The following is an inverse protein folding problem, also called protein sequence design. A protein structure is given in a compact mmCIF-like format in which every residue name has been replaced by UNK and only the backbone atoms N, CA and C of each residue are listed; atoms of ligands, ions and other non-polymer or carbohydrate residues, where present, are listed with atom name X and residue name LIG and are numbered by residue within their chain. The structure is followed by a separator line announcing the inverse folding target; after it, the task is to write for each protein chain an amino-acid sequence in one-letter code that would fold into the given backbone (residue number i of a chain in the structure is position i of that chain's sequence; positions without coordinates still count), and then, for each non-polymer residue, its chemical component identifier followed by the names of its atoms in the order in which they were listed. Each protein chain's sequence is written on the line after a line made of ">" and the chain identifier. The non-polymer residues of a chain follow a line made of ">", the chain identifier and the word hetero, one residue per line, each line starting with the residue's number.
data_IF_947075767785
#
_entry.id   IF_947075767785
#
_cell.length_a   1.000
_cell.length_b   1.000
_cell.length_c   1.000
_cell.angle_alpha   90.00
_cell.angle_beta   90.00
_cell.angle_gamma   90.00
#
_symmetry.space_group_name_H-M   'P 1'
#
loop_
_entity.id
_entity.type
_entity.pdbx_description
1 polymer ?
#
# COMPACT_ATOMS: atom_id res chain seq x y z
N UNK A 1 29.23 15.20 13.88
CA UNK A 1 28.05 14.60 13.32
C UNK A 1 28.26 13.21 12.67
N UNK A 2 29.35 13.09 12.65
CA UNK A 2 30.15 11.34 12.68
C UNK A 2 30.13 10.30 13.42
N UNK A 3 29.85 10.53 14.45
CA UNK A 3 29.28 9.49 15.21
C UNK A 3 27.72 9.15 15.37
N UNK A 4 27.05 10.54 15.14
CA UNK A 4 25.35 10.21 14.92
C UNK A 4 24.81 9.36 13.47
N UNK A 5 25.83 9.67 12.62
CA UNK A 5 25.84 9.16 11.13
C UNK A 5 25.74 7.66 11.25
N UNK A 6 27.18 7.34 11.91
CA UNK A 6 27.36 5.80 11.96
C UNK A 6 26.34 4.71 12.69
N UNK A 7 25.89 5.17 13.95
CA UNK A 7 24.92 4.58 14.52
C UNK A 7 23.43 4.54 13.32
N UNK A 8 23.34 5.73 13.08
CA UNK A 8 22.29 4.90 11.50
C UNK A 8 22.22 4.75 10.58
N UNK A 9 23.61 4.78 10.19
CA UNK A 9 24.08 3.69 8.73
C UNK A 9 24.06 2.26 9.52
N UNK A 10 24.56 1.90 10.44
CA UNK A 10 24.32 0.48 10.93
C UNK A 10 22.98 0.28 11.48
N UNK A 11 22.50 0.85 12.19
CA UNK A 11 20.96 1.08 12.14
C UNK A 11 20.05 0.58 11.02
N UNK A 12 20.60 1.83 9.95
CA UNK A 12 19.97 1.25 8.46
C UNK A 12 20.40 -0.50 8.51
N UNK A 13 21.66 -0.42 8.76
CA UNK A 13 22.12 -2.03 7.82
C UNK A 13 21.24 -3.19 8.52
N UNK A 14 21.08 -3.11 9.95
CA UNK A 14 20.16 -3.86 10.86
C UNK A 14 18.63 -3.78 10.25
N UNK A 15 18.34 -2.66 10.02
CA UNK A 15 16.90 -2.70 9.29
C UNK A 15 16.81 -3.16 7.86
N UNK A 16 17.84 -3.20 6.76
CA UNK A 16 18.04 -4.18 6.06
C UNK A 16 17.81 -5.69 5.95
N UNK A 17 18.39 -6.17 7.09
CA UNK A 17 18.01 -7.46 8.05
C UNK A 17 16.80 -8.10 7.99
N UNK A 18 16.10 -6.75 8.40
CA UNK A 18 14.80 -6.86 9.72
C UNK A 18 13.48 -6.79 8.68
N UNK A 19 13.79 -5.73 7.18
CA UNK A 19 12.62 -5.04 6.58
C UNK A 19 12.85 -5.43 5.42
N UNK A 20 11.56 -5.72 4.41
CA UNK A 20 11.81 -6.30 2.74
C UNK A 20 11.20 -4.88 2.00
N UNK A 21 11.82 -3.78 2.63
CA UNK A 21 11.56 -2.93 1.44
C UNK A 21 12.09 -1.77 2.23
N UNK A 22 12.95 -1.01 1.04
CA UNK A 22 13.92 0.62 1.29
C UNK A 22 13.01 1.91 1.83
N UNK A 23 11.40 1.61 1.46
CA UNK A 23 10.88 2.94 1.76
C UNK A 23 10.40 2.84 3.48
N UNK A 24 10.25 1.19 4.18
CA UNK A 24 10.04 1.14 5.54
C UNK A 24 11.37 1.45 6.40
N UNK A 25 12.12 1.58 5.48
CA UNK A 25 13.62 1.25 6.47
C UNK A 25 14.12 3.41 6.38
N UNK A 26 13.57 4.16 5.36
CA UNK A 26 14.01 5.30 5.34
C UNK A 26 12.88 5.78 5.96
N UNK A 27 11.36 5.25 6.33
CA UNK A 27 10.39 5.81 7.19
C UNK A 27 11.01 5.60 8.92
N UNK A 28 11.42 4.77 9.23
CA UNK A 28 11.60 4.01 10.36
C UNK A 28 13.07 5.39 10.85
N UNK A 29 13.93 5.41 10.08
CA UNK A 29 15.01 5.91 10.53
C UNK A 29 14.58 7.72 10.58
N UNK A 30 13.58 8.01 9.45
CA UNK A 30 13.33 9.46 9.67
C UNK A 30 12.33 9.60 11.29
N UNK A 31 11.63 8.48 11.70
CA UNK A 31 10.62 8.69 12.66
C UNK A 31 12.07 8.39 13.52
N UNK A 32 12.76 7.86 14.30
CA UNK A 32 13.72 7.79 15.39
C UNK A 32 14.67 8.83 15.38
N UNK A 33 14.89 9.59 13.83
CA UNK A 33 15.47 10.76 14.00
C UNK A 33 14.67 12.17 14.52
N UNK A 34 13.70 11.94 14.19
CA UNK A 34 12.59 12.98 14.76
C UNK A 34 12.07 12.71 16.30
N UNK A 35 12.18 11.80 16.69
CA UNK A 35 12.01 11.36 18.00
C UNK A 35 12.98 11.72 19.00
N UNK A 36 14.81 12.18 18.73
CA UNK A 36 15.53 12.00 19.08
C UNK A 36 15.57 13.22 19.38
N UNK A 37 15.98 14.02 17.72
CA UNK A 37 15.99 15.24 17.92
C UNK A 37 14.94 16.31 18.60
N UNK A 38 13.35 15.87 18.87
CA UNK A 38 12.08 16.18 19.66
C UNK A 38 12.74 15.99 21.44
N UNK A 39 13.29 15.07 21.74
CA UNK A 39 13.56 14.32 22.99
C UNK A 39 14.87 15.23 23.36
N UNK A 40 15.86 15.79 22.21
CA UNK A 40 16.90 16.43 23.08
C UNK A 40 16.64 17.77 23.07
N UNK A 41 15.84 18.45 22.05
CA UNK A 41 15.01 19.68 22.19
C UNK A 41 14.29 20.26 23.54
N UNK A 42 13.24 18.79 24.11
CA UNK A 42 12.44 19.22 25.33
C UNK A 42 13.57 19.17 26.73
N UNK A 43 14.56 18.67 26.06
CA UNK A 43 15.48 18.72 27.48
C UNK A 43 16.51 20.09 27.44
N UNK A 44 16.25 20.54 26.55
CA UNK A 44 17.13 22.31 25.92
C UNK A 44 18.85 21.83 25.52
N UNK A 45 18.96 20.79 24.75
CA UNK A 45 20.09 19.98 24.01
C UNK A 45 19.71 20.45 23.22
N UNK A 46 20.14 21.81 22.09
CA UNK A 46 20.34 21.75 20.73
C UNK A 46 21.30 22.46 20.05
N UNK A 47 21.51 22.32 18.96
CA UNK A 47 22.96 21.81 18.37
C UNK A 47 24.02 21.31 18.31
N UNK A 48 23.75 19.88 19.17
CA UNK A 48 24.83 19.22 20.05
C UNK A 48 24.71 17.97 19.17
N UNK A 49 25.66 16.79 19.15
CA UNK A 49 25.59 15.79 18.61
C UNK A 49 25.47 14.89 19.42
N UNK A 50 24.41 14.11 18.99
CA UNK A 50 23.80 12.65 20.01
C UNK A 50 24.35 12.05 20.44
N UNK A 51 24.09 11.93 21.39
CA UNK A 51 25.07 10.92 22.96
C UNK A 51 23.88 10.05 23.36
N UNK A 52 23.90 8.68 23.94
CA UNK A 52 23.13 7.68 24.36
C UNK A 52 22.66 8.49 25.89
N UNK A 53 23.19 9.00 26.34
CA UNK A 53 23.20 9.90 27.35
C UNK A 53 22.00 10.78 27.59
N UNK A 54 21.30 11.43 25.97
CA UNK A 54 20.61 12.06 26.06
C UNK A 54 18.97 11.59 25.82
N UNK A 55 19.09 9.60 25.86
CA UNK A 55 18.01 9.02 25.77
C UNK A 55 17.59 8.76 27.26
N UNK A 56 16.95 9.53 27.78
CA UNK A 56 16.40 9.38 29.08
C UNK A 56 14.99 9.12 29.57
N UNK A 57 14.25 8.81 30.68
CA UNK A 57 12.92 8.48 30.92
C UNK A 57 12.82 9.53 31.13
N UNK A 58 12.60 10.48 31.55
CA UNK A 58 12.24 11.96 31.66
C UNK A 58 12.16 12.62 30.57
N UNK A 59 12.98 12.38 29.69
CA UNK A 59 12.87 12.99 28.32
C UNK A 59 11.90 12.52 27.34
N UNK A 60 11.66 10.89 27.42
CA UNK A 60 10.70 10.55 26.75
C UNK A 60 8.92 11.06 27.18
N UNK A 61 9.25 10.94 28.71
CA UNK A 61 7.52 11.86 28.83
C UNK A 61 7.90 12.84 28.76
N UNK A 62 8.85 12.95 28.57
CA UNK A 62 7.95 14.98 28.13
C UNK A 62 8.01 15.03 26.72
N UNK A 63 7.97 13.88 25.66
CA UNK A 63 8.27 13.72 24.61
C UNK A 63 6.38 13.00 24.20
N UNK A 64 6.35 12.39 25.08
CA UNK A 64 4.57 11.90 25.14
C UNK A 64 3.60 12.78 25.82
N UNK A 65 4.07 13.83 26.45
CA UNK A 65 3.41 14.95 27.01
C UNK A 65 3.07 15.84 25.94
N UNK A 66 4.41 16.48 25.35
CA UNK A 66 4.24 17.16 24.04
C UNK A 66 3.44 16.69 22.87
N UNK A 67 4.16 15.06 22.51
CA UNK A 67 2.34 14.04 21.54
C UNK A 67 1.11 14.98 21.65
N UNK A 68 0.78 14.41 23.41
CA UNK A 68 -0.68 14.92 23.80
C UNK A 68 -1.17 16.38 23.65
N UNK A 69 0.15 17.26 24.11
CA UNK A 69 -0.66 18.57 24.19
C UNK A 69 -0.37 19.25 22.82
N UNK A 70 0.01 18.61 21.51
CA UNK A 70 0.02 19.15 20.06
C UNK A 70 -1.21 18.00 19.26
N UNK A 71 -1.67 17.77 20.16
CA UNK A 71 -2.88 16.39 19.11
C UNK A 71 -2.44 15.15 18.24
N UNK A 72 -1.38 15.07 18.37
CA UNK A 72 -0.62 14.38 17.57
C UNK A 72 -1.62 12.85 17.59
N UNK A 73 -2.23 12.27 16.33
CA UNK A 73 -3.07 11.38 15.91
C UNK A 73 -2.26 10.29 17.13
N UNK A 74 -2.98 9.34 17.86
CA UNK A 74 -2.38 8.22 18.49
C UNK A 74 -2.14 7.22 17.47
N UNK A 75 -2.07 6.36 16.55
CA UNK A 75 -1.44 5.84 15.71
C UNK A 75 -0.13 6.48 14.92
N UNK A 76 0.05 7.86 15.08
CA UNK A 76 1.28 8.00 14.58
C UNK A 76 2.18 8.39 15.91
N UNK A 77 1.53 7.91 16.93
CA UNK A 77 2.40 8.26 18.21
C UNK A 77 2.54 6.88 18.62
N UNK A 78 2.03 5.90 18.21
CA UNK A 78 2.33 4.38 18.11
C UNK A 78 3.27 3.57 16.91
N UNK A 79 3.20 4.67 15.73
CA UNK A 79 3.99 4.32 15.16
C UNK A 79 5.88 4.75 15.32
N UNK A 80 5.52 6.27 15.67
CA UNK A 80 6.91 6.72 16.13
C UNK A 80 7.54 5.44 17.22
N UNK A 81 6.29 5.58 18.07
CA UNK A 81 6.96 4.55 19.10
C UNK A 81 7.52 3.49 19.02
N UNK A 82 6.84 2.28 17.91
CA UNK A 82 7.46 1.16 17.08
C UNK A 82 8.86 1.05 17.38
N UNK A 83 8.89 2.32 16.19
CA UNK A 83 10.16 2.79 15.38
C UNK A 83 11.31 2.87 16.28
N UNK A 84 10.86 3.49 17.15
CA UNK A 84 12.13 3.91 18.33
C UNK A 84 12.08 3.12 19.10
N UNK A 85 11.23 2.12 19.42
CA UNK A 85 11.66 0.86 20.40
C UNK A 85 12.55 -0.21 19.57
N UNK A 86 12.30 -0.58 18.57
CA UNK A 86 13.12 -0.84 17.06
C UNK A 86 14.64 -0.34 17.44
N UNK A 87 14.64 0.68 17.19
CA UNK A 87 15.90 1.61 17.40
C UNK A 87 16.90 1.13 18.86
N UNK A 88 16.16 1.25 20.18
CA UNK A 88 16.28 1.30 21.70
C UNK A 88 16.73 -0.64 21.27
N UNK A 89 16.28 -1.08 21.12
CA UNK A 89 16.98 -3.09 20.71
C UNK A 89 18.67 -2.88 19.89
N UNK A 90 18.41 -1.96 19.18
CA UNK A 90 19.74 -1.87 18.35
C UNK A 90 20.76 -1.60 19.66
N UNK A 91 20.70 -0.41 19.72
CA UNK A 91 21.14 0.46 20.99
C UNK A 91 21.88 -0.75 22.15
N UNK A 92 20.81 -1.43 22.45
CA UNK A 92 21.15 -2.20 23.70
C UNK A 92 21.97 -3.74 22.99
N UNK A 93 21.59 -3.85 21.90
CA UNK A 93 22.39 -5.06 21.27
C UNK A 93 23.68 -4.63 20.94
N UNK A 94 24.24 -3.75 20.43
CA UNK A 94 25.12 -2.78 19.65
C UNK A 94 25.84 -2.57 21.28
N UNK A 95 25.04 -2.02 22.39
CA UNK A 95 26.12 -2.26 23.65
C UNK A 95 26.73 -3.32 24.33
N UNK A 96 25.57 -3.93 24.67
CA UNK A 96 25.92 -5.64 24.81
C UNK A 96 27.29 -6.27 24.02
N UNK A 97 27.67 -5.98 22.60
CA UNK A 97 28.58 -6.25 21.70
C UNK A 97 29.87 -5.06 22.23
N UNK A 98 29.14 -4.33 22.95
CA UNK A 98 30.82 -3.24 22.64
C UNK A 98 31.00 -2.81 24.78
N UNK A 99 30.16 -3.01 25.37
CA UNK A 99 30.02 -2.70 26.94
C UNK A 99 30.23 -3.75 27.72
N UNK A 100 30.29 -5.07 27.46
CA UNK A 100 30.23 -5.84 28.87
C UNK A 100 31.43 -6.05 30.22
N UNK A 101 32.07 -5.01 29.48
CA UNK A 101 33.30 -4.58 30.65
C UNK A 101 33.38 -3.53 31.17
N UNK A 102 32.62 -2.43 30.72
CA UNK A 102 33.36 -1.05 31.04
C UNK A 102 32.12 0.02 31.32
N UNK A 103 30.46 -0.46 31.24
CA UNK A 103 29.69 0.85 31.83
C UNK A 103 28.33 0.10 32.06
N UNK A 104 28.24 -0.79 32.55
CA UNK A 104 27.53 -2.05 33.15
C UNK A 104 26.23 -0.80 33.49
N UNK A 105 26.50 0.70 34.35
CA UNK A 105 25.33 1.58 34.41
C UNK A 105 25.05 2.41 32.98
N UNK A 106 25.57 2.41 32.28
CA UNK A 106 24.78 2.93 30.77
C UNK A 106 23.79 1.57 30.31
N UNK A 107 24.03 0.99 30.57
CA UNK A 107 23.66 -0.81 29.53
C UNK A 107 22.31 -0.80 31.04
N UNK A 108 22.11 -0.41 32.00
CA UNK A 108 21.29 -0.77 32.76
C UNK A 108 20.29 0.42 32.58
N UNK A 109 20.79 1.40 32.22
CA UNK A 109 19.69 2.70 32.41
C UNK A 109 18.64 2.66 31.17
N UNK A 110 19.90 1.99 29.78
CA UNK A 110 19.02 2.43 28.77
C UNK A 110 18.14 0.96 28.77
N UNK A 111 18.70 -0.13 29.32
CA UNK A 111 17.49 -1.08 29.36
C UNK A 111 16.10 -0.81 30.17
N UNK A 112 16.41 -0.02 31.29
CA UNK A 112 15.20 0.20 31.80
C UNK A 112 14.23 1.48 31.06
N UNK A 113 15.03 2.24 30.09
CA UNK A 113 14.27 2.61 29.53
C UNK A 113 13.47 2.31 27.87
N UNK A 114 14.03 1.60 27.84
CA UNK A 114 13.69 -0.01 26.56
C UNK A 114 12.31 0.04 27.37
N UNK A 115 12.43 -0.82 28.28
CA UNK A 115 11.13 -1.41 29.28
C UNK A 115 9.90 -0.68 29.94
N UNK A 116 10.06 0.72 29.50
CA UNK A 116 9.31 2.14 30.01
C UNK A 116 8.78 2.43 28.53
N UNK A 117 9.32 2.30 27.44
CA UNK A 117 8.67 2.34 26.71
C UNK A 117 7.95 1.18 26.06
N UNK A 118 8.41 0.17 26.57
CA UNK A 118 7.28 -0.93 25.58
C UNK A 118 6.03 -0.92 26.54
N UNK A 119 6.37 -0.60 27.84
CA UNK A 119 5.18 -0.61 29.04
C UNK A 119 3.75 0.46 28.29
N UNK A 120 4.82 1.97 28.05
CA UNK A 120 4.01 3.24 27.66
C UNK A 120 3.68 2.88 26.42
N UNK A 121 4.14 1.76 25.27
CA UNK A 121 3.29 1.19 24.06
C UNK A 121 2.36 0.42 24.30
N UNK A 122 2.61 -0.82 25.23
CA UNK A 122 0.96 -1.23 25.43
C UNK A 122 -0.20 -0.54 26.32
N UNK A 123 0.04 0.87 26.55
CA UNK A 123 -1.05 1.65 26.94
C UNK A 123 -1.48 2.30 25.59
N UNK A 124 -0.57 2.96 24.54
CA UNK A 124 -1.13 3.53 23.31
C UNK A 124 -1.94 2.31 22.49
N UNK A 125 -1.08 1.11 22.51
CA UNK A 125 -1.73 0.16 21.48
C UNK A 125 -3.33 0.03 22.02
N UNK A 126 -3.65 0.23 23.71
CA UNK A 126 -4.84 0.27 24.24
C UNK A 126 -5.90 1.34 23.46
N UNK A 127 -5.28 2.36 23.64
CA UNK A 127 -6.21 3.44 23.17
C UNK A 127 -6.27 3.61 21.77
N UNK A 128 -5.46 2.98 21.17
CA UNK A 128 -5.66 3.40 20.02
C UNK A 128 -6.60 1.47 19.31
N UNK A 129 -6.63 0.89 20.25
CA UNK A 129 -7.98 -0.25 20.00
C UNK A 129 -9.19 0.38 20.88
N UNK A 130 -9.78 1.16 21.57
CA UNK A 130 -10.36 2.07 21.87
C UNK A 130 -10.96 3.02 21.00
N UNK A 131 -10.18 4.33 20.91
CA UNK A 131 -10.28 4.55 19.33
C UNK A 131 -10.74 4.14 18.15
N UNK A 132 -10.44 2.95 17.48
CA UNK A 132 -10.75 1.92 16.49
C UNK A 132 -11.80 1.41 16.91
N UNK A 133 -12.41 0.66 18.21
CA UNK A 133 -13.60 1.07 18.82
C UNK A 133 -14.96 1.99 18.46
N UNK A 134 -14.13 3.09 19.12
CA UNK A 134 -15.53 3.86 18.58
C UNK A 134 -15.41 4.35 17.04
N UNK A 135 -14.54 4.41 16.62
CA UNK A 135 -14.68 4.97 15.03
C UNK A 135 -15.48 3.70 14.54
N UNK A 136 -15.26 2.47 14.85
CA UNK A 136 -16.20 1.34 14.12
C UNK A 136 -17.60 1.70 14.22
N UNK A 137 -18.05 1.68 15.83
CA UNK A 137 -19.34 2.20 16.11
C UNK A 137 -19.71 3.82 15.36
N UNK A 138 -19.11 4.75 14.97
CA UNK A 138 -19.79 5.87 14.80
C UNK A 138 -19.62 5.46 12.98
N UNK A 139 -18.82 4.72 13.04
CA UNK A 139 -18.70 4.94 11.14
C UNK A 139 -20.00 4.43 10.72
N UNK A 140 -20.37 5.56 9.35
CA UNK A 140 -21.39 5.36 8.63
C UNK A 140 -21.53 3.96 7.61
N UNK A 141 -22.58 3.67 7.45
CA UNK A 141 -22.73 2.37 6.85
C UNK A 141 -21.94 2.61 5.71
N UNK A 142 -20.70 1.32 5.32
CA UNK A 142 -20.36 1.64 3.73
C UNK A 142 -21.64 2.23 2.61
N UNK A 143 -20.93 2.55 1.11
CA UNK A 143 -21.99 2.65 0.37
C UNK A 143 -22.18 1.53 -0.02
N UNK A 144 -23.36 1.44 -0.85
CA UNK A 144 -23.57 0.24 -1.73
C UNK A 144 -23.08 -0.29 -2.80
N UNK A 145 -22.48 -1.41 -3.25
CA UNK A 145 -22.26 -1.54 -4.19
C UNK A 145 -22.11 -0.47 -5.67
N UNK A 146 -23.36 -0.62 -6.01
CA UNK A 146 -24.08 0.22 -6.96
C UNK A 146 -23.02 1.74 -7.21
N UNK A 147 -23.05 2.52 -5.37
CA UNK A 147 -22.60 3.69 -5.51
C UNK A 147 -20.72 3.41 -5.34
N UNK A 148 -20.26 2.55 -5.21
CA UNK A 148 -19.04 2.25 -5.29
C UNK A 148 -18.49 2.50 -7.24
N UNK A 149 -19.49 1.42 -7.58
CA UNK A 149 -19.32 1.10 -9.30
C UNK A 149 -19.64 2.28 -10.01
N UNK A 150 -20.52 3.88 -9.45
CA UNK A 150 -21.47 4.53 -10.21
C UNK A 150 -20.20 5.48 -11.16
N UNK A 151 -18.77 6.30 -10.78
CA UNK A 151 -17.87 6.82 -11.64
C UNK A 151 -17.86 5.31 -12.90
N UNK A 152 -17.64 4.22 -12.94
CA UNK A 152 -17.52 3.03 -14.32
C UNK A 152 -18.69 3.27 -14.87
N UNK A 153 -19.85 3.39 -14.44
CA UNK A 153 -21.31 3.34 -15.11
C UNK A 153 -21.46 4.67 -15.58
N UNK A 154 -21.10 6.17 -14.90
CA UNK A 154 -21.55 7.01 -15.90
C UNK A 154 -20.02 7.67 -16.74
N UNK A 155 -19.12 6.82 -16.59
CA UNK A 155 -17.86 7.40 -17.61
C UNK A 155 -17.70 6.16 -18.56
N UNK A 156 -18.65 5.28 -18.73
CA UNK A 156 -18.44 3.92 -19.44
C UNK A 156 -18.31 4.45 -20.93
N UNK A 157 -19.82 4.95 -21.46
CA UNK A 157 -19.07 5.71 -22.80
C UNK A 157 -18.78 6.04 -23.35
N UNK A 158 -18.23 7.21 -22.26
CA UNK A 158 -16.65 7.79 -22.99
C UNK A 158 -15.43 7.24 -22.94
N UNK A 159 -15.65 6.19 -22.01
CA UNK A 159 -14.34 5.15 -21.83
C UNK A 159 -14.42 4.17 -23.15
N UNK A 160 -15.43 3.67 -23.69
CA UNK A 160 -15.53 3.03 -24.68
C UNK A 160 -14.99 3.92 -26.00
N UNK A 161 -15.19 4.75 -25.84
CA UNK A 161 -15.48 5.94 -27.27
C UNK A 161 -14.29 6.31 -26.99
N UNK A 162 -13.06 6.58 -26.25
CA UNK A 162 -11.75 6.44 -26.38
C UNK A 162 -11.11 5.01 -26.64
N UNK A 163 -11.44 4.14 -26.18
CA UNK A 163 -11.18 2.56 -26.36
C UNK A 163 -10.88 2.31 -28.06
N UNK A 164 -12.89 2.76 -28.29
CA UNK A 164 -12.61 2.57 -29.94
C UNK A 164 -11.87 3.16 -31.11
N UNK A 165 -11.28 4.53 -30.67
CA UNK A 165 -10.30 5.24 -31.40
C UNK A 165 -8.72 4.68 -31.04
N UNK A 166 -8.73 4.21 -30.02
CA UNK A 166 -7.02 3.22 -30.09
C UNK A 166 -7.69 2.46 -31.35
N UNK A 167 -8.74 1.15 -31.57
CA UNK A 167 -9.15 0.52 -31.97
C UNK A 167 -8.60 1.10 -33.85
N UNK A 168 -9.41 2.14 -34.07
CA UNK A 168 -9.02 2.54 -35.40
C UNK A 168 -7.54 3.01 -35.95
N UNK A 169 -7.76 1.87 -37.13
CA UNK A 169 -6.22 1.87 -38.00
C UNK A 169 -6.26 3.32 -38.87
N UNK A 170 -6.47 3.83 -38.53
CA UNK A 170 -6.07 5.25 -39.61
C UNK A 170 -4.35 5.25 -39.70
N UNK A 171 -3.87 5.34 -40.83
CA UNK A 171 -2.59 5.69 -41.15
C UNK A 171 -2.02 7.10 -40.40
N UNK A 172 -2.72 7.74 -39.45
CA UNK A 172 -1.99 8.35 -38.42
C UNK A 172 -1.26 7.74 -37.19
N UNK A 173 -2.54 6.47 -37.08
CA UNK A 173 -2.06 5.58 -35.86
C UNK A 173 -3.15 6.65 -35.05
N UNK A 174 -2.66 6.18 -33.53
CA UNK A 174 -3.53 6.64 -31.72
C UNK A 174 -3.33 8.13 -32.07
N UNK A 175 -4.21 8.93 -31.51
CA UNK A 175 -3.98 9.97 -30.79
C UNK A 175 -3.85 9.70 -29.65
N UNK A 176 -2.55 9.88 -28.97
CA UNK A 176 -2.33 10.06 -27.19
C UNK A 176 -1.98 11.04 -26.82
N UNK A 177 -2.85 12.05 -26.92
CA UNK A 177 -2.89 13.49 -25.89
C UNK A 177 -2.62 13.01 -24.06
N UNK A 178 -2.14 14.04 -23.69
CA UNK A 178 -2.25 14.20 -22.52
C UNK A 178 -3.22 13.82 -21.43
N UNK A 179 -4.57 14.26 -21.87
CA UNK A 179 -5.53 14.41 -21.29
C UNK A 179 -6.35 12.76 -21.33
N UNK A 180 -6.25 12.62 -22.62
CA UNK A 180 -6.27 11.02 -22.95
C UNK A 180 -5.97 9.92 -22.71
N UNK A 181 -4.88 10.26 -22.40
CA UNK A 181 -4.07 8.96 -21.55
C UNK A 181 -3.73 9.01 -20.58
N UNK A 182 -4.24 10.24 -19.42
CA UNK A 182 -4.75 10.41 -17.90
C UNK A 182 -6.39 9.96 -17.98
N UNK A 183 -7.22 9.64 -18.63
CA UNK A 183 -8.42 9.51 -18.32
C UNK A 183 -8.55 8.03 -18.93
N UNK A 184 -7.98 7.35 -19.29
CA UNK A 184 -7.93 5.82 -19.67
C UNK A 184 -6.97 5.29 -18.73
N UNK A 185 -6.01 5.76 -18.32
CA UNK A 185 -5.36 5.24 -17.03
C UNK A 185 -6.32 5.26 -15.51
N UNK A 186 -7.03 6.55 -15.40
CA UNK A 186 -7.57 6.79 -14.37
C UNK A 186 -9.43 5.58 -14.25
N UNK A 187 -9.72 5.89 -15.79
CA UNK A 187 -11.06 4.60 -15.37
C UNK A 187 -10.28 3.05 -16.00
N UNK A 188 -9.04 2.90 -16.28
CA UNK A 188 -8.88 1.26 -15.61
C UNK A 188 -8.49 1.10 -14.10
N UNK A 189 -7.84 1.74 -13.82
CA UNK A 189 -7.34 1.81 -12.39
C UNK A 189 -8.27 1.97 -11.53
N UNK A 190 -9.50 2.98 -11.94
CA UNK A 190 -10.86 2.62 -11.17
C UNK A 190 -11.29 1.50 -11.20
N UNK A 191 -11.61 0.98 -12.34
CA UNK A 191 -12.26 -0.97 -12.18
C UNK A 191 -11.48 -1.40 -11.40
N UNK A 192 -9.93 -1.63 -11.27
CA UNK A 192 -9.31 -2.26 -10.65
C UNK A 192 -9.74 -1.89 -8.62
N UNK A 193 -9.76 -1.02 -8.70
CA UNK A 193 -9.57 -0.36 -7.55
C UNK A 193 -11.13 -0.55 -6.69
N UNK A 194 -11.82 0.02 -7.40
CA UNK A 194 -13.35 0.41 -6.65
C UNK A 194 -13.80 -0.48 -7.92
N UNK A 195 -13.84 -1.45 -8.80
CA UNK A 195 -14.75 -2.30 -9.21
C UNK A 195 -14.53 -3.95 -8.66
N UNK A 196 -13.03 -4.50 -8.71
CA UNK A 196 -12.43 -5.75 -8.04
C UNK A 196 -12.05 -5.12 -6.93
N UNK A 197 -11.93 -4.33 -6.09
CA UNK A 197 -11.28 -4.07 -4.71
C UNK A 197 -9.75 -4.07 -4.61
N UNK A 198 -9.31 -3.94 -5.67
CA UNK A 198 -7.98 -4.48 -5.66
C UNK A 198 -7.38 -3.41 -4.81
N UNK A 199 -5.90 -3.59 -4.23
CA UNK A 199 -5.53 -1.96 -3.73
C UNK A 199 -4.51 -1.27 -3.97
N UNK A 200 -4.71 0.17 -4.53
CA UNK A 200 -3.77 0.97 -4.64
C UNK A 200 -2.42 0.78 -5.47
N UNK A 201 -1.77 0.36 -4.43
CA UNK A 201 -0.42 -0.36 -4.43
C UNK A 201 -0.04 -1.12 -5.40
N UNK A 202 -1.20 -2.18 -5.65
CA UNK A 202 -0.64 -3.31 -6.63
C UNK A 202 -1.72 -3.32 -7.91
N UNK A 203 -2.51 -2.24 -8.17
CA UNK A 203 -2.79 -1.58 -9.43
C UNK A 203 -1.22 -0.68 -9.67
N UNK A 204 -0.57 0.26 -9.12
CA UNK A 204 0.47 1.26 -9.19
C UNK A 204 1.69 -0.01 -9.39
N UNK A 205 2.00 -0.92 -9.39
CA UNK A 205 3.19 -1.58 -9.06
C UNK A 205 2.78 -2.93 -9.93
N UNK A 206 2.00 -3.12 -10.86
CA UNK A 206 1.80 -4.16 -11.78
C UNK A 206 2.99 -4.26 -12.74
N UNK A 207 3.80 -4.80 -13.51
CA UNK A 207 4.33 -4.71 -14.30
C UNK A 207 3.71 -5.30 -15.84
N UNK A 208 4.37 -5.24 -16.65
CA UNK A 208 4.55 -5.14 -18.03
C UNK A 208 4.47 -6.02 -18.12
N UNK A 209 5.36 -7.04 -17.69
CA UNK A 209 5.97 -8.56 -18.09
C UNK A 209 4.63 -9.46 -17.08
N UNK A 210 4.45 -9.04 -16.28
CA UNK A 210 3.08 -10.14 -15.38
C UNK A 210 2.08 -10.52 -16.11
N UNK A 211 1.76 -8.60 -16.79
CA UNK A 211 0.14 -8.85 -18.29
C UNK A 211 0.50 -10.05 -19.23
N UNK A 212 1.80 -9.21 -19.61
CA UNK A 212 2.15 -10.63 -20.99
C UNK A 212 2.37 -11.77 -20.64
N UNK A 213 2.90 -12.35 -19.51
CA UNK A 213 2.69 -13.81 -19.00
C UNK A 213 1.82 -14.34 -18.90
N UNK A 214 0.57 -13.51 -18.16
CA UNK A 214 -0.95 -14.14 -18.10
C UNK A 214 -1.36 -14.20 -19.18
N UNK A 215 -1.12 -12.92 -20.20
CA UNK A 215 -2.14 -13.17 -21.43
C UNK A 215 -1.51 -14.02 -22.33
N UNK A 216 -0.21 -14.24 -22.63
CA UNK A 216 0.32 -15.48 -23.32
C UNK A 216 0.14 -16.99 -22.93
N UNK A 217 -0.48 -17.06 -21.46
CA UNK A 217 -0.54 -18.00 -21.10
C UNK A 217 -1.89 -18.97 -21.01
N UNK A 218 -2.28 -19.72 -20.59
CA UNK A 218 -3.61 -20.42 -20.48
C UNK A 218 -4.69 -19.72 -20.27
N UNK A 219 -5.66 -19.62 -20.75
CA UNK A 219 -6.85 -18.77 -20.39
C UNK A 219 -8.00 -20.24 -19.14
N UNK A 220 -8.22 -19.45 -18.38
CA UNK A 220 -8.99 -20.45 -17.44
C UNK A 220 -10.60 -19.81 -17.68
N UNK A 221 -10.83 -20.89 -17.76
CA UNK A 221 -12.99 -20.60 -18.23
C UNK A 221 -13.41 -20.39 -16.70
N UNK A 222 -14.33 -19.27 -16.22
CA UNK A 222 -15.09 -19.39 -15.48
C UNK A 222 -16.01 -20.32 -15.76
N UNK A 223 -17.56 -21.02 -14.82
CA UNK A 223 -18.36 -21.67 -14.59
C UNK A 223 -19.60 -22.10 -16.14
N UNK A 224 -19.68 -20.40 -16.54
CA UNK A 224 -20.27 -20.34 -17.48
C UNK A 224 -19.72 -20.18 -18.83
N UNK A 225 -18.40 -20.94 -18.57
CA UNK A 225 -17.51 -21.08 -19.92
C UNK A 225 -16.83 -20.01 -20.50
N UNK A 226 -16.87 -18.71 -20.03
CA UNK A 226 -16.16 -17.42 -20.16
C UNK A 226 -14.63 -17.68 -20.31
N UNK A 227 -13.42 -17.02 -21.27
CA UNK A 227 -12.40 -17.14 -21.17
C UNK A 227 -11.82 -15.69 -20.11
N UNK A 228 -10.78 -15.96 -18.85
CA UNK A 228 -10.60 -15.34 -18.21
C UNK A 228 -8.68 -15.64 -18.40
N UNK A 229 -8.22 -14.48 -18.07
CA UNK A 229 -6.88 -14.56 -17.41
C UNK A 229 -6.73 -14.12 -16.29
N UNK A 230 -5.56 -14.10 -15.92
CA UNK A 230 -5.26 -14.35 -14.16
C UNK A 230 -4.17 -13.49 -14.14
N UNK A 231 -3.81 -12.12 -13.80
CA UNK A 231 -2.27 -11.44 -14.03
C UNK A 231 -1.89 -11.62 -12.40
N UNK A 232 -1.22 -12.27 -11.90
CA UNK A 232 -0.16 -11.73 -10.88
C UNK A 232 0.63 -11.23 -10.48
N UNK A 233 0.46 -10.22 -9.53
CA UNK A 233 1.14 -9.22 -9.37
C UNK A 233 1.92 -9.38 -8.21
N UNK A 234 3.25 -9.44 -8.35
CA UNK A 234 4.24 -9.88 -6.98
C UNK A 234 4.73 -8.81 -6.05
N UNK A 235 4.75 -7.51 -6.97
CA UNK A 235 5.46 -6.25 -5.69
C UNK A 235 3.80 -5.42 -5.43
N UNK A 236 3.61 -6.38 -3.94
CA UNK A 236 2.44 -5.26 -3.88
C UNK A 236 2.50 -4.62 -2.10
N UNK A 237 2.96 -3.65 -1.34
CA UNK A 237 3.18 -3.36 -0.57
C UNK A 237 3.99 -4.20 0.75
N UNK A 238 4.33 -5.72 0.64
CA UNK A 238 4.93 -6.69 1.53
C UNK A 238 5.42 -8.02 0.83
N UNK A 239 6.86 -8.38 0.90
CA UNK A 239 7.22 -9.66 0.40
C UNK A 239 6.54 -10.53 1.39
N UNK A 240 6.02 -10.44 2.20
CA UNK A 240 5.21 -11.24 3.54
C UNK A 240 3.35 -11.61 3.33
N UNK A 241 3.12 -10.84 2.15
CA UNK A 241 1.59 -10.59 1.86
C UNK A 241 1.28 -11.15 1.02
N UNK A 242 0.61 -12.55 0.73
CA UNK A 242 -0.02 -12.91 -0.29
C UNK A 242 0.05 -12.27 -1.62
N UNK A 243 0.42 -13.39 -2.45
CA UNK A 243 0.07 -12.68 -4.48
C UNK A 243 -1.01 -11.90 -4.52
N UNK A 244 -1.55 -11.05 -4.77
CA UNK A 244 -2.28 -10.04 -5.37
C UNK A 244 -2.77 -10.12 -6.64
N UNK A 245 -4.08 -11.44 -7.51
CA UNK A 245 -4.41 -11.27 -8.06
C UNK A 245 -5.66 -10.72 -8.78
N UNK A 246 -5.69 -10.14 -10.29
CA UNK A 246 -6.12 -9.60 -11.07
C UNK A 246 -7.15 -10.74 -12.60
N UNK A 247 -7.71 -10.85 -11.98
CA UNK A 247 -8.75 -11.55 -12.50
C UNK A 247 -9.67 -10.59 -13.70
N UNK A 248 -9.29 -10.82 -15.02
CA UNK A 248 -10.07 -10.19 -16.48
C UNK A 248 -11.05 -11.18 -17.25
N UNK A 249 -12.20 -11.03 -17.43
CA UNK A 249 -12.68 -11.21 -18.68
C UNK A 249 -12.33 -11.27 -19.67
N UNK A 250 -13.15 -11.88 -21.26
CA UNK A 250 -12.56 -11.21 -22.24
C UNK A 250 -12.77 -9.83 -22.90
N UNK A 251 -13.65 -8.88 -22.29
CA UNK A 251 -13.58 -7.51 -22.27
C UNK A 251 -12.56 -6.72 -21.59
N UNK A 252 -12.53 -7.21 -20.37
CA UNK A 252 -11.05 -6.75 -19.86
C UNK A 252 -9.84 -6.98 -20.32
N UNK A 253 -9.79 -7.90 -20.80
CA UNK A 253 -8.43 -8.84 -21.49
C UNK A 253 -8.12 -8.05 -22.55
N UNK A 254 -9.25 -8.03 -23.61
CA UNK A 254 -8.94 -7.14 -24.81
C UNK A 254 -8.63 -5.55 -24.56
N UNK A 255 -9.15 -4.77 -23.32
CA UNK A 255 -9.17 -3.49 -22.97
C UNK A 255 -7.88 -3.37 -22.86
N UNK A 256 -6.90 -4.29 -22.03
CA UNK A 256 -5.55 -4.06 -21.36
C UNK A 256 -4.96 -4.56 -22.24
N UNK A 257 -5.15 -5.61 -23.42
CA UNK A 257 -4.14 -5.70 -24.36
C UNK A 257 -4.19 -4.18 -25.38
N UNK A 258 -5.34 -3.50 -25.61
CA UNK A 258 -4.94 -2.40 -26.18
C UNK A 258 -4.26 -1.58 -25.97
N UNK A 259 -4.64 -1.52 -24.61
CA UNK A 259 -3.61 -0.39 -23.63
C UNK A 259 -2.34 -0.48 -23.78
N UNK A 260 -2.12 -1.72 -23.78
CA UNK A 260 -0.34 -2.07 -23.50
C UNK A 260 0.22 -1.93 -24.78
N UNK A 261 -0.51 -2.61 -25.90
CA UNK A 261 0.01 -2.06 -27.21
C UNK A 261 0.25 -1.24 -27.63
N UNK A 262 -1.06 0.19 -27.81
CA UNK A 262 -1.15 1.03 -27.79
C UNK A 262 -0.94 2.41 -27.45
N UNK A 263 -1.40 1.84 -26.28
CA UNK A 263 -1.18 3.11 -25.09
C UNK A 263 0.65 3.29 -24.61
N UNK A 264 0.96 2.11 -23.87
CA UNK A 264 2.67 1.95 -23.27
C UNK A 264 3.34 1.95 -24.35
N UNK A 265 2.86 0.94 -25.03
CA UNK A 265 4.47 0.75 -26.11
C UNK A 265 4.54 1.90 -27.01
N UNK A 266 3.26 2.92 -27.46
CA UNK A 266 3.80 4.05 -28.31
C UNK A 266 4.50 4.93 -27.83
N UNK A 267 3.77 5.21 -26.40
CA UNK A 267 4.60 5.78 -25.60
C UNK A 267 6.08 5.78 -25.13
N UNK A 268 6.61 4.27 -24.89
CA UNK A 268 7.80 4.05 -24.81
C UNK A 268 8.77 4.38 -25.75
N UNK A 269 7.94 3.98 -26.38
CA UNK A 269 8.99 4.29 -27.77
C UNK A 269 8.80 5.32 -28.11
N UNK A 270 7.82 6.49 -28.31
CA UNK A 270 8.02 8.14 -28.38
C UNK A 270 8.86 8.69 -27.23
N UNK A 271 8.74 8.18 -25.88
CA UNK A 271 9.24 9.42 -24.84
C UNK A 271 10.94 8.38 -24.49
N UNK A 272 11.66 7.57 -24.98
CA UNK A 272 12.42 6.67 -24.80
C UNK A 272 12.53 6.17 -22.82
N UNK A 273 11.19 5.32 -22.51
CA UNK A 273 10.73 5.61 -21.36
C UNK A 273 11.27 4.14 -21.68
N UNK A 274 11.69 3.10 -20.45
CA UNK A 274 12.58 1.72 -19.53
C UNK A 274 11.78 1.64 -18.39
N UNK A 275 10.80 1.95 -17.63
CA UNK A 275 10.59 1.49 -16.24
C UNK A 275 9.51 0.06 -16.59
N UNK A 276 9.53 -0.79 -15.59
CA UNK A 276 8.85 -2.10 -16.02
C UNK A 276 7.08 -2.45 -15.71
N UNK A 277 6.98 -0.88 -14.98
CA UNK A 277 5.37 -0.81 -14.73
C UNK A 277 4.34 -1.38 -15.54
N UNK A 278 2.90 -1.11 -15.55
CA UNK A 278 2.18 -1.49 -16.57
C UNK A 278 1.44 0.07 -17.01
N UNK A 279 1.01 0.89 -16.21
CA UNK A 279 0.44 1.89 -16.26
C UNK A 279 1.57 3.21 -16.75
N UNK A 280 1.64 3.77 -17.52
CA UNK A 280 2.26 4.97 -18.13
C UNK A 280 1.80 6.21 -18.49
N UNK A 281 2.20 6.98 -17.77
CA UNK A 281 1.93 8.91 -18.42
C UNK A 281 2.14 9.18 -19.70
N UNK A 282 1.82 9.83 -20.47
CA UNK A 282 1.84 10.76 -21.77
C UNK A 282 3.31 10.91 -21.77
N UNK A 283 4.53 11.57 -20.72
CA UNK A 283 5.52 11.85 -20.66
C UNK A 283 6.58 10.71 -20.38
N UNK A 284 5.75 9.41 -20.31
CA UNK A 284 6.76 8.13 -20.22
C UNK A 284 6.89 7.85 -19.03
N UNK A 285 6.73 8.62 -18.28
CA UNK A 285 6.80 8.33 -16.41
C UNK A 285 5.37 7.08 -15.95
N UNK A 286 6.45 6.63 -14.65
CA UNK A 286 5.17 5.12 -14.19
C UNK A 286 4.09 5.98 -13.43
N UNK A 287 3.21 6.03 -13.66
CA UNK A 287 1.77 6.09 -13.32
C UNK A 287 1.61 5.55 -11.88
N UNK A 288 1.99 6.43 -11.10
CA UNK A 288 1.95 6.30 -9.42
C UNK A 288 0.95 6.77 -8.47
N UNK A 289 0.20 7.66 -9.05
CA UNK A 289 -0.61 8.41 -8.44
C UNK A 289 -2.46 8.12 -8.94
N UNK A 290 -2.55 6.71 -8.52
CA UNK A 290 -3.70 6.21 -8.54
C UNK A 290 -4.82 6.83 -8.10
N UNK A 291 -4.66 6.79 -6.60
CA UNK A 291 -5.90 7.81 -5.72
C UNK A 291 -6.38 8.44 -6.21
N UNK A 292 -5.34 9.81 -5.85
CA UNK A 292 -5.35 10.81 -7.14
C UNK A 292 -6.49 11.16 -8.41
N UNK A 293 -6.12 9.76 -9.44
CA UNK A 293 -6.20 9.70 -10.54
C UNK A 293 -7.60 9.26 -10.46
N UNK A 294 -8.03 8.52 -9.54
CA UNK A 294 -9.47 7.86 -9.70
C UNK A 294 -10.46 9.06 -8.68
N UNK A 295 -9.76 10.14 -7.76
CA UNK A 295 -10.14 11.16 -7.24
C UNK A 295 -10.62 12.25 -8.68
N UNK A 296 -9.94 12.68 -9.16
CA UNK A 296 -10.11 13.32 -10.49
C UNK A 296 -10.93 12.51 -11.48
N UNK A 297 -11.19 11.62 -11.86
CA UNK A 297 -12.18 10.60 -12.30
C UNK A 297 -13.52 11.05 -11.52
N UNK A 298 -13.70 11.00 -10.48
CA UNK A 298 -14.85 10.97 -10.01
C UNK A 298 -15.33 12.76 -9.88
N UNK A 299 -14.20 13.21 -9.69
CA UNK A 299 -14.79 14.80 -9.96
C UNK A 299 -15.28 15.38 -11.48
N UNK A 300 -14.86 14.93 -12.15
CA UNK A 300 -15.05 14.95 -13.68
C UNK A 300 -16.52 14.72 -13.83
N UNK A 301 -16.90 13.43 -13.47
CA UNK A 301 -18.13 12.84 -13.45
C UNK A 301 -19.02 13.31 -12.42
N UNK A 302 -18.84 14.34 -11.35
CA UNK A 302 -19.66 14.72 -10.36
C UNK A 302 -19.98 13.98 -9.36
N UNK A 303 -19.58 12.74 -9.29
CA UNK A 303 -20.23 11.33 -8.16
C UNK A 303 -19.02 11.77 -6.97
N UNK A 304 -20.06 11.16 -5.86
CA UNK A 304 -19.16 11.05 -4.43
C UNK A 304 -18.22 10.24 -4.34
N UNK A 305 -16.96 10.78 -3.12
CA UNK A 305 -15.52 10.75 -3.25
C UNK A 305 -15.74 9.54 -2.72
N UNK A 306 -15.11 8.46 -3.46
CA UNK A 306 -15.42 6.84 -3.00
C UNK A 306 -13.88 6.40 -2.69
N UNK A 307 -13.09 6.43 -1.72
CA UNK A 307 -11.66 6.02 -1.74
C UNK A 307 -11.93 3.79 -2.17
N UNK A 308 -10.20 3.46 -3.00
CA UNK A 308 -10.07 2.14 -2.36
C UNK A 308 -10.03 1.37 -1.42
N UNK A 309 -10.39 2.06 -0.05
CA UNK A 309 -10.44 1.34 1.34
C UNK A 309 -11.78 1.67 1.58
N UNK A 310 -12.67 2.16 0.77
CA UNK A 310 -13.89 2.78 1.39
C UNK A 310 -14.84 1.80 0.29
N UNK A 311 -14.55 1.65 -0.89
CA UNK A 311 -14.47 0.44 -1.74
C UNK A 311 -14.38 -0.75 -1.13
N UNK A 312 -13.22 -1.39 -1.07
CA UNK A 312 -12.98 -2.59 0.00
C UNK A 312 -13.85 -3.07 0.95
N UNK A 313 -14.08 -2.05 1.59
CA UNK A 313 -15.14 -2.18 2.83
C UNK A 313 -16.69 -2.51 2.76
N UNK A 314 -16.83 -1.85 1.73
CA UNK A 314 -18.62 -1.99 0.98
C UNK A 314 -18.60 -3.32 0.18
N UNK A 315 -17.38 -3.97 -0.41
CA UNK A 315 -16.99 -5.69 -1.10
C UNK A 315 -17.25 -6.39 -0.22
N UNK A 316 -16.67 -6.22 0.96
CA UNK A 316 -16.79 -6.74 2.56
C UNK A 316 -17.70 -6.96 2.94
N UNK A 317 -18.82 -5.91 3.37
CA UNK A 317 -19.46 -5.51 4.16
C UNK A 317 -20.88 -6.39 3.36
N UNK A 318 -21.03 -6.21 2.15
CA UNK A 318 -22.16 -6.51 1.14
C UNK A 318 -21.84 -8.35 0.97
N UNK A 319 -20.45 -8.72 1.28
CA UNK A 319 -20.45 -10.56 0.87
C UNK A 319 -20.78 -10.85 2.31
N UNK A 320 -20.82 -10.26 3.49
CA UNK A 320 -21.14 -10.48 4.64
C UNK A 320 -22.80 -11.55 4.68
N UNK A 321 -23.74 -10.66 3.81
CA UNK A 321 -25.06 -11.32 3.44
C UNK A 321 -25.05 -12.27 2.88
N UNK A 322 -23.96 -12.87 2.19
CA UNK A 322 -24.05 -14.42 1.10
C UNK A 322 -23.77 -15.09 1.66
N UNK A 323 -23.97 -16.58 1.08
CA UNK A 323 -23.46 -18.10 1.36
C UNK A 323 -21.96 -18.10 1.79
N UNK A 324 -21.63 -18.88 2.51
CA UNK A 324 -19.97 -18.89 3.33
C UNK A 324 -19.15 -19.16 2.30
N UNK A 325 -19.80 -19.71 1.01
CA UNK A 325 -18.95 -20.12 -0.06
C UNK A 325 -18.30 -19.00 -0.94
N UNK A 326 -19.10 -18.17 -0.72
CA UNK A 326 -18.73 -16.59 -1.52
C UNK A 326 -17.85 -15.64 -0.66
N UNK A 327 -18.52 -15.86 0.58
CA UNK A 327 -17.52 -15.24 1.46
C UNK A 327 -16.35 -15.21 1.44
N UNK A 328 -15.73 -16.51 1.64
CA UNK A 328 -14.36 -17.48 1.42
C UNK A 328 -13.88 -16.89 0.47
N UNK A 329 -14.44 -16.74 -0.96
CA UNK A 329 -13.56 -16.60 -2.05
C UNK A 329 -13.36 -14.89 -2.27
N UNK A 330 -14.10 -14.32 -2.00
CA UNK A 330 -14.18 -12.80 -1.95
C UNK A 330 -13.22 -12.26 -1.05
N UNK A 331 -12.89 -13.22 0.38
CA UNK A 331 -11.97 -12.56 1.48
C UNK A 331 -10.83 -13.17 0.56
N UNK A 332 -10.75 -14.10 0.08
CA UNK A 332 -9.34 -14.83 -0.06
C UNK A 332 -8.77 -14.08 -1.34
N UNK A 333 -9.79 -13.23 -2.64
CA UNK A 333 -9.18 -12.52 -3.63
C UNK A 333 -9.29 -11.53 -2.78
N UNK A 334 -9.90 -10.89 -1.79
CA UNK A 334 -9.47 -9.04 -1.65
C UNK A 334 -8.00 -9.35 -0.62
N UNK A 335 -7.36 -10.76 -0.40
CA UNK A 335 -6.34 -10.92 0.38
C UNK A 335 -6.89 -10.40 1.95
N UNK A 336 -7.44 -11.07 2.80
CA UNK A 336 -7.82 -10.84 4.07
C UNK A 336 -7.25 -11.19 5.28
N UNK A 337 -6.24 -12.55 5.43
CA UNK A 337 -5.85 -13.15 6.59
C UNK A 337 -4.72 -14.22 5.90
N UNK A 338 -3.26 -14.13 7.01
CA UNK A 338 -2.53 -14.89 7.07
C UNK A 338 -2.45 -16.40 7.27
N UNK A 339 -3.96 -16.28 8.05
CA UNK A 339 -4.29 -17.94 8.27
C UNK A 339 -4.41 -19.02 7.77
N UNK A 340 -5.02 -19.03 6.38
CA UNK A 340 -5.88 -19.52 5.15
C UNK A 340 -4.64 -19.64 4.53
N UNK A 341 -3.27 -18.93 4.08
CA UNK A 341 -2.40 -18.96 3.35
C UNK A 341 -1.42 -19.85 3.28
N UNK A 342 -1.40 -21.00 3.90
CA UNK A 342 -0.58 -22.43 4.33
C UNK A 342 -1.08 -23.66 3.47
N UNK A 343 -2.35 -23.27 3.00
CA UNK A 343 -2.94 -24.45 2.46
C UNK A 343 -3.25 -24.73 1.10
N UNK A 344 -2.13 -24.55 0.12
CA UNK A 344 -2.74 -25.72 -1.29
C UNK A 344 -3.35 -25.11 -2.01
N UNK A 345 -3.18 -25.90 -3.42
CA UNK A 345 -3.35 -25.48 -4.80
C UNK A 345 -3.27 -23.94 -5.58
N UNK A 346 -1.81 -24.60 -6.65
CA UNK A 346 -1.70 -23.22 -7.23
C UNK A 346 -2.81 -23.36 -8.50
N UNK A 347 -3.19 -24.26 -8.78
CA UNK A 347 -4.63 -24.07 -10.42
C UNK A 347 -5.80 -23.70 -9.00
N UNK A 348 -5.77 -23.65 -7.86
CA UNK A 348 -6.97 -23.50 -7.20
C UNK A 348 -7.10 -21.89 -7.45
N UNK A 349 -6.42 -21.14 -7.48
CA UNK A 349 -6.61 -19.75 -6.91
C UNK A 349 -6.99 -18.79 -8.27
N UNK A 350 -6.90 -19.45 -9.75
CA UNK A 350 -6.70 -18.78 -11.05
C UNK A 350 -8.38 -18.68 -10.98
N UNK A 351 -9.05 -20.10 -10.83
CA UNK A 351 -10.56 -20.15 -10.24
C UNK A 351 -11.22 -19.45 -9.36
N UNK A 352 -10.27 -19.97 -8.23
CA UNK A 352 -10.92 -18.57 -6.93
C UNK A 352 -11.13 -16.94 -7.58
N UNK A 353 -10.51 -16.70 -8.21
CA UNK A 353 -10.24 -15.33 -8.80
C UNK A 353 -11.16 -15.12 -9.73
N UNK A 354 -11.34 -16.16 -10.26
CA UNK A 354 -12.88 -15.59 -11.19
C UNK A 354 -13.85 -15.57 -10.64
N UNK A 355 -13.97 -16.57 -9.77
CA UNK A 355 -15.52 -16.92 -9.15
C UNK A 355 -15.61 -15.96 -8.11
N UNK A 356 -14.65 -15.36 -7.52
CA UNK A 356 -14.69 -14.05 -6.88
C UNK A 356 -14.89 -12.87 -7.83
N UNK A 357 -14.57 -13.03 -8.64
CA UNK A 357 -14.68 -11.98 -9.54
C UNK A 357 -16.41 -11.65 -9.84
N UNK A 358 -16.42 -12.81 -10.14
CA UNK A 358 -18.07 -13.06 -10.70
C UNK A 358 -18.94 -13.01 -9.42
N UNK A 359 -18.87 -13.04 -8.05
CA UNK A 359 -19.60 -12.74 -7.27
C UNK A 359 -19.51 -11.17 -6.93
N UNK A 360 -18.78 -9.96 -7.31
CA UNK A 360 -18.46 -8.67 -7.32
C UNK A 360 -19.24 -8.25 -7.75
#
# INVERSE_FOLDING_TARGET
>A
MTQFCLSFQNFRSHQRKAHTSEAAINNSLADVTRMTWKMMGLQGITGQDFKTTYLSLAGYEKLLAWFDKMDVNIKTVLNYTKNFMQFMKYVNIDMDLLLVSNDQGEFNRLSCLQIHISNSRSGLDSGVFELHKRQMNSKPMPPAPAEVKRVLTVAKDDFDRAMDELRKKDDSGPILTKTRVAFINRYITAYLCLGQGIRVGAAENMHGSEFQAAYNGERTLSDLGNPHIVVHVANHKTKVSQDCRIALNSYWTDIFYLYFRYVRIIIFRLKNATHPYFFTQSDGRHFKKVSDGIEKLQKQYKVAKITSSTARCAWETWVESRPEAQRKLVADYLCHSAEVARSHYKHGFAKTSIDALAAL
#
